data_IF_827453767189
#
_entry.id   IF_827453767189
#
_cell.length_a   1.000
_cell.length_b   1.000
_cell.length_c   1.000
_cell.angle_alpha   90.00
_cell.angle_beta   90.00
_cell.angle_gamma   90.00
#
_symmetry.space_group_name_H-M   'P 1'
#
loop_
_entity.id
_entity.type
_entity.pdbx_description
1 polymer ?
#
# COMPACT_ATOMS: atom_id res chain seq x y z
N UNK A 1 6.29 39.97 1.36
CA UNK A 1 6.41 38.45 0.94
C UNK A 1 7.73 37.93 1.00
N UNK A 2 7.71 37.35 1.99
CA UNK A 2 8.74 36.52 2.30
C UNK A 2 8.41 35.28 2.34
N UNK A 3 8.76 34.35 1.65
CA UNK A 3 8.40 33.12 1.54
C UNK A 3 9.32 32.28 2.20
N UNK A 4 9.17 31.69 3.74
CA UNK A 4 9.98 31.03 4.64
C UNK A 4 9.45 29.89 4.33
N UNK A 5 10.67 29.10 3.42
CA UNK A 5 10.33 27.72 3.02
C UNK A 5 11.94 27.38 3.24
N UNK A 6 12.43 27.53 4.65
CA UNK A 6 13.54 26.35 4.67
C UNK A 6 13.05 25.31 4.58
N UNK A 7 13.72 24.34 3.46
CA UNK A 7 13.50 22.25 3.38
C UNK A 7 13.84 22.07 4.57
N UNK A 8 13.36 21.55 5.74
CA UNK A 8 13.44 21.21 6.92
C UNK A 8 14.18 19.85 6.26
N UNK A 9 15.81 20.11 6.86
CA UNK A 9 17.02 19.21 6.59
C UNK A 9 16.41 17.70 6.72
N UNK A 10 16.78 16.94 5.39
CA UNK A 10 16.29 15.63 4.96
C UNK A 10 16.94 14.58 6.34
N UNK A 11 16.44 14.29 7.51
CA UNK A 11 16.86 13.94 8.75
C UNK A 11 17.25 12.27 7.94
N UNK A 12 18.78 12.03 8.53
CA UNK A 12 19.29 10.89 7.97
C UNK A 12 18.43 9.55 8.64
N UNK A 13 18.21 8.95 7.95
CA UNK A 13 17.52 7.46 8.16
C UNK A 13 18.41 7.15 9.47
N UNK A 14 17.49 6.32 10.11
CA UNK A 14 17.78 5.34 11.48
C UNK A 14 17.24 4.43 12.15
N UNK A 15 17.56 4.01 12.67
CA UNK A 15 17.25 2.09 13.09
C UNK A 15 16.64 1.71 11.79
N UNK A 16 15.43 0.94 11.77
CA UNK A 16 14.62 0.38 10.64
C UNK A 16 14.87 0.55 9.59
N UNK A 17 14.69 2.14 9.21
CA UNK A 17 14.76 2.58 8.39
C UNK A 17 16.03 2.84 7.59
N UNK A 18 17.46 2.80 8.23
CA UNK A 18 18.63 2.81 7.67
C UNK A 18 19.21 1.80 7.61
N UNK A 19 18.84 0.47 8.07
CA UNK A 19 18.72 -0.92 7.34
C UNK A 19 18.66 -1.33 5.92
N UNK A 20 19.69 -2.30 5.05
CA UNK A 20 19.57 -2.77 3.70
C UNK A 20 17.87 -3.11 3.67
N UNK A 21 17.29 -3.20 2.59
CA UNK A 21 16.13 -3.89 2.25
C UNK A 21 16.05 -5.15 2.70
N UNK A 22 16.97 -6.08 2.33
CA UNK A 22 17.19 -7.21 2.49
C UNK A 22 16.78 -7.83 4.26
N UNK A 23 17.78 -6.83 4.98
CA UNK A 23 17.90 -7.11 6.45
C UNK A 23 16.48 -6.65 6.87
N UNK A 24 15.92 -5.48 6.44
CA UNK A 24 14.05 -5.15 7.00
C UNK A 24 13.51 -6.06 6.71
N UNK A 25 13.49 -6.79 5.44
CA UNK A 25 12.56 -7.92 5.04
C UNK A 25 12.56 -9.34 6.02
N UNK A 26 13.83 -9.29 6.42
CA UNK A 26 13.79 -10.65 7.16
C UNK A 26 13.94 -10.51 8.68
N UNK A 27 13.86 -9.32 8.98
CA UNK A 27 13.40 -9.02 10.47
C UNK A 27 11.74 -8.70 9.92
N UNK A 28 11.30 -7.97 9.58
CA UNK A 28 9.40 -7.87 9.45
C UNK A 28 9.24 -9.18 9.24
N UNK A 29 10.20 -10.46 8.34
CA UNK A 29 9.40 -11.50 8.15
C UNK A 29 9.62 -12.34 9.71
N UNK A 30 10.93 -12.49 10.30
CA UNK A 30 10.61 -12.51 11.93
C UNK A 30 9.97 -12.44 12.77
N UNK A 31 9.28 -11.06 12.73
CA UNK A 31 8.52 -10.30 13.74
C UNK A 31 7.04 -10.98 13.42
N UNK A 32 6.39 -10.71 12.29
CA UNK A 32 5.45 -11.62 11.83
C UNK A 32 5.28 -13.43 11.81
N UNK A 33 6.59 -14.26 11.50
CA UNK A 33 6.16 -15.28 12.25
C UNK A 33 6.14 -15.61 13.53
N UNK A 34 6.94 -14.75 14.65
CA UNK A 34 6.56 -14.79 15.86
C UNK A 34 5.79 -14.11 16.77
N UNK A 35 4.86 -13.05 15.68
CA UNK A 35 3.50 -12.95 16.15
C UNK A 35 2.36 -13.59 15.81
N UNK A 36 2.65 -14.36 15.07
CA UNK A 36 1.88 -16.01 14.82
C UNK A 36 2.19 -17.32 15.63
N UNK A 37 3.12 -17.24 16.49
CA UNK A 37 3.70 -18.11 17.35
C UNK A 37 3.13 -17.90 18.25
N UNK A 38 3.51 -16.93 19.03
CA UNK A 38 2.47 -16.43 20.31
C UNK A 38 1.36 -16.23 20.32
N UNK A 39 0.52 -16.37 19.23
CA UNK A 39 -1.12 -15.53 19.18
C UNK A 39 -1.36 -14.70 19.18
N UNK A 40 -0.37 -14.17 19.20
CA UNK A 40 -0.79 -12.61 18.91
C UNK A 40 -1.37 -11.80 17.69
N UNK A 41 -1.00 -12.75 16.53
CA UNK A 41 -1.98 -12.24 15.39
C UNK A 41 -3.31 -13.04 15.24
N UNK A 42 -4.13 -12.10 14.65
CA UNK A 42 -5.45 -13.17 14.25
C UNK A 42 -5.04 -13.88 13.03
N UNK A 43 -5.96 -15.41 13.52
CA UNK A 43 -5.77 -16.42 12.73
C UNK A 43 -6.97 -16.68 11.68
N UNK A 44 -7.27 -16.55 10.85
CA UNK A 44 -8.23 -16.82 9.53
C UNK A 44 -8.94 -18.23 9.44
N UNK A 45 -9.71 -18.25 10.24
CA UNK A 45 -10.42 -19.77 9.14
C UNK A 45 -10.62 -19.95 8.18
N UNK A 46 -10.95 -21.08 7.41
CA UNK A 46 -11.29 -21.17 6.28
C UNK A 46 -12.86 -21.06 5.82
N UNK A 47 -13.56 -20.51 6.86
CA UNK A 47 -15.01 -20.43 6.54
C UNK A 47 -14.71 -18.68 6.61
N UNK A 48 -14.07 -17.62 7.59
CA UNK A 48 -13.97 -16.50 7.44
C UNK A 48 -13.32 -16.40 6.13
N UNK A 49 -12.20 -17.00 5.24
CA UNK A 49 -11.41 -16.72 4.60
C UNK A 49 -12.60 -16.77 3.32
N UNK A 50 -12.86 -17.88 3.47
CA UNK A 50 -14.16 -18.00 2.04
C UNK A 50 -15.27 -16.90 1.66
N UNK A 51 -15.63 -16.21 3.16
CA UNK A 51 -17.00 -14.89 3.75
C UNK A 51 -15.93 -13.70 3.33
N UNK A 52 -14.86 -13.50 3.52
CA UNK A 52 -13.80 -12.38 2.67
C UNK A 52 -13.98 -12.25 1.23
N UNK A 53 -13.57 -13.42 0.68
CA UNK A 53 -13.27 -13.55 -0.60
C UNK A 53 -14.53 -13.57 -1.74
N UNK A 54 -15.80 -14.48 -1.13
CA UNK A 54 -16.91 -13.91 -1.60
C UNK A 54 -17.15 -12.73 -1.74
N UNK A 55 -17.27 -11.67 -0.19
CA UNK A 55 -17.09 -10.39 -0.18
C UNK A 55 -16.79 -9.38 -1.69
N UNK A 56 -15.37 -10.13 -1.35
CA UNK A 56 -14.69 -8.91 -2.61
C UNK A 56 -14.84 -9.15 -3.84
N UNK A 57 -14.91 -10.80 -4.20
CA UNK A 57 -15.53 -11.36 -5.54
C UNK A 57 -16.89 -10.49 -6.29
N UNK A 58 -17.69 -9.92 -5.15
CA UNK A 58 -19.29 -9.64 -5.40
C UNK A 58 -18.87 -8.25 -5.70
N UNK A 59 -18.33 -7.54 -4.48
CA UNK A 59 -17.69 -6.26 -5.14
C UNK A 59 -16.87 -5.81 -5.72
N UNK A 60 -15.91 -6.73 -6.66
CA UNK A 60 -15.71 -6.68 -7.47
C UNK A 60 -16.20 -6.54 -9.57
N UNK A 61 -17.15 -7.51 -9.05
CA UNK A 61 -18.21 -7.75 -10.11
C UNK A 61 -18.94 -6.38 -10.07
N UNK A 62 -19.57 -5.78 -9.25
CA UNK A 62 -20.07 -4.82 -9.31
C UNK A 62 -19.53 -3.47 -9.41
N UNK A 63 -17.97 -3.56 -9.33
CA UNK A 63 -17.61 -2.17 -10.02
C UNK A 63 -17.20 -2.27 -11.45
N UNK A 64 -17.13 -3.80 -11.55
CA UNK A 64 -17.34 -4.42 -13.56
C UNK A 64 -18.28 -4.10 -14.07
N UNK A 65 -19.12 -3.98 -13.48
CA UNK A 65 -20.83 -3.53 -14.13
C UNK A 65 -20.95 -2.84 -14.35
N UNK A 66 -20.60 -1.54 -13.78
CA UNK A 66 -20.96 0.23 -13.67
C UNK A 66 -20.57 0.30 -15.18
N UNK A 67 -21.13 0.91 -16.33
CA UNK A 67 -20.37 1.34 -17.46
C UNK A 67 -19.37 2.44 -16.97
N UNK A 68 -17.91 2.27 -17.96
CA UNK A 68 -16.99 2.54 -18.07
C UNK A 68 -17.41 3.84 -19.12
N UNK A 69 -17.46 4.78 -18.72
CA UNK A 69 -17.17 5.67 -19.82
C UNK A 69 -15.77 6.10 -19.95
N UNK A 70 -14.99 6.00 -21.13
CA UNK A 70 -13.86 6.43 -21.52
C UNK A 70 -13.58 7.39 -21.33
N UNK A 71 -12.84 7.66 -20.06
CA UNK A 71 -12.61 9.08 -19.90
C UNK A 71 -11.14 9.36 -20.98
N UNK A 72 -11.56 10.29 -21.54
CA UNK A 72 -10.70 11.01 -22.68
C UNK A 72 -9.32 11.04 -22.22
N UNK A 73 -8.37 10.44 -22.77
CA UNK A 73 -7.01 10.53 -22.95
C UNK A 73 -7.14 12.08 -23.83
N UNK A 74 -7.46 13.23 -22.59
CA UNK A 74 -6.83 14.63 -22.85
C UNK A 74 -5.06 14.73 -23.28
N UNK A 75 -4.94 14.50 -24.54
CA UNK A 75 -3.32 14.93 -24.72
C UNK A 75 -3.03 16.24 -24.54
N UNK A 76 -2.71 16.29 -23.55
CA UNK A 76 -1.75 17.55 -23.89
C UNK A 76 -1.07 18.03 -24.45
N UNK A 77 -1.15 18.31 -25.86
CA UNK A 77 -0.07 18.55 -26.51
C UNK A 77 -0.19 20.65 -26.56
N UNK A 78 1.34 20.94 -26.77
CA UNK A 78 1.40 22.43 -26.82
C UNK A 78 2.75 22.51 -26.40
N UNK A 79 3.59 22.47 -27.88
CA UNK A 79 3.32 23.45 -28.86
C UNK A 79 3.69 24.81 -27.98
N UNK A 80 4.86 25.66 -28.53
CA UNK A 80 5.70 26.75 -28.29
C UNK A 80 6.19 27.82 -27.08
N UNK A 81 7.19 27.44 -26.80
CA UNK A 81 7.51 28.70 -26.63
C UNK A 81 9.45 28.73 -26.37
#
# INVERSE_FOLDING_TARGET
>A
MTDNQDPKERRKPRGFAAMGPEFQREIAAQGGRAAHRLGKAHRFTSQEARAAATKRHAARQAQSAAPSEPAATTATQGEDR
#
